data_IF_847861795929
#
_entry.id   IF_847861795929
#
_cell.length_a   1.000
_cell.length_b   1.000
_cell.length_c   1.000
_cell.angle_alpha   90.00
_cell.angle_beta   90.00
_cell.angle_gamma   90.00
#
_symmetry.space_group_name_H-M   'P 1'
#
loop_
_entity.id
_entity.type
_entity.pdbx_description
1 polymer ?
#
# COMPACT_ATOMS: atom_id res chain seq x y z
N UNK A 1 -24.04 -26.73 17.53
CA UNK A 1 -24.07 -25.20 18.23
C UNK A 1 -23.50 -24.14 17.85
N UNK A 2 -21.97 -24.41 18.15
CA UNK A 2 -20.76 -23.15 17.59
C UNK A 2 -21.29 -22.32 16.19
N UNK A 3 -21.58 -23.18 15.00
CA UNK A 3 -21.96 -22.32 14.12
C UNK A 3 -23.70 -21.37 14.28
N UNK A 4 -24.18 -22.03 14.93
CA UNK A 4 -25.64 -20.87 15.21
C UNK A 4 -24.82 -19.92 16.20
N UNK A 5 -24.40 -19.92 16.93
CA UNK A 5 -23.71 -18.91 18.12
C UNK A 5 -23.09 -18.09 17.00
N UNK A 6 -22.20 -18.27 16.24
CA UNK A 6 -21.43 -17.58 14.91
C UNK A 6 -22.46 -16.67 14.43
N UNK A 7 -23.48 -17.31 13.96
CA UNK A 7 -24.55 -16.68 12.66
C UNK A 7 -25.31 -15.76 13.60
N UNK A 8 -25.36 -15.91 14.65
CA UNK A 8 -26.17 -15.44 15.58
C UNK A 8 -25.94 -13.77 16.22
N UNK A 9 -24.17 -14.06 16.44
CA UNK A 9 -23.22 -13.04 16.66
C UNK A 9 -23.11 -12.32 15.01
N UNK A 10 -22.87 -12.51 13.82
CA UNK A 10 -22.65 -11.75 12.88
C UNK A 10 -23.62 -11.06 12.30
N UNK A 11 -25.41 -12.23 12.72
CA UNK A 11 -26.18 -11.22 12.35
C UNK A 11 -26.65 -9.68 13.64
N UNK A 12 -26.39 -10.14 14.46
CA UNK A 12 -25.98 -9.04 15.58
C UNK A 12 -25.16 -7.26 15.27
N UNK A 13 -24.15 -8.12 15.10
CA UNK A 13 -23.30 -7.04 14.20
C UNK A 13 -23.75 -6.43 12.84
N UNK A 14 -24.29 -7.21 12.06
CA UNK A 14 -24.98 -7.11 10.59
C UNK A 14 -26.13 -5.59 11.16
N UNK A 15 -26.63 -6.14 12.08
CA UNK A 15 -28.12 -5.18 12.54
C UNK A 15 -27.54 -4.00 13.25
N UNK A 16 -26.34 -4.29 14.07
CA UNK A 16 -25.79 -3.04 14.30
C UNK A 16 -25.24 -1.76 13.33
N UNK A 17 -24.04 -2.50 12.36
CA UNK A 17 -23.61 -1.86 11.46
C UNK A 17 -25.44 -1.06 10.32
N UNK A 18 -26.11 -1.98 10.50
CA UNK A 18 -27.08 -1.07 9.26
C UNK A 18 -28.03 -0.15 10.35
N UNK A 19 -28.03 -0.35 11.80
CA UNK A 19 -28.83 0.52 12.15
C UNK A 19 -27.84 2.24 12.55
N UNK A 20 -26.44 1.94 12.93
CA UNK A 20 -25.72 2.99 12.29
C UNK A 20 -25.42 3.69 11.16
N UNK A 21 -25.46 2.84 9.87
CA UNK A 21 -25.42 3.29 9.00
C UNK A 21 -26.87 4.29 8.48
N UNK A 22 -27.84 4.07 8.59
CA UNK A 22 -29.48 4.33 8.66
C UNK A 22 -29.18 5.80 9.71
N UNK A 23 -28.67 5.61 10.82
CA UNK A 23 -28.90 6.92 11.81
C UNK A 23 -27.42 7.97 11.16
N UNK A 24 -26.63 7.93 10.41
CA UNK A 24 -26.07 8.52 9.49
C UNK A 24 -26.62 9.20 8.20
N UNK A 25 -27.07 8.41 7.75
CA UNK A 25 -27.69 8.79 6.15
C UNK A 25 -28.56 10.32 6.52
N UNK A 26 -28.86 11.12 7.71
CA UNK A 26 -29.55 12.43 7.69
C UNK A 26 -28.51 13.44 8.53
N UNK A 27 -27.15 12.70 8.80
CA UNK A 27 -26.31 13.74 8.93
C UNK A 27 -25.03 13.73 8.11
N UNK A 28 -25.12 12.76 7.23
CA UNK A 28 -24.11 12.62 5.77
C UNK A 28 -24.16 13.88 4.81
N UNK A 29 -25.01 14.83 5.07
CA UNK A 29 -25.44 16.25 4.16
C UNK A 29 -24.02 17.16 4.77
N UNK A 30 -23.43 17.23 5.81
CA UNK A 30 -22.34 17.86 6.40
C UNK A 30 -20.92 17.06 7.11
N UNK A 31 -21.25 16.00 7.16
CA UNK A 31 -20.20 14.98 8.19
C UNK A 31 -20.15 13.59 6.97
N UNK A 32 -18.89 13.59 6.52
CA UNK A 32 -18.35 12.38 6.06
C UNK A 32 -18.39 11.10 6.86
N UNK A 33 -18.34 10.03 6.00
CA UNK A 33 -18.84 8.76 6.31
C UNK A 33 -17.22 8.33 7.10
N UNK A 34 -16.26 9.34 6.82
CA UNK A 34 -14.55 8.93 7.84
C UNK A 34 -14.70 10.31 8.78
N UNK A 35 -14.30 9.96 10.25
CA UNK A 35 -13.60 11.06 10.96
C UNK A 35 -12.70 11.82 9.75
N UNK A 36 -12.38 13.12 10.15
CA UNK A 36 -11.16 14.24 9.61
C UNK A 36 -10.03 13.51 9.88
N UNK A 37 -9.83 13.09 11.25
CA UNK A 37 -8.24 12.23 12.08
C UNK A 37 -7.97 10.75 10.62
N UNK A 38 -8.92 9.69 10.93
CA UNK A 38 -8.95 8.55 10.45
C UNK A 38 -8.71 8.86 8.91
N UNK A 39 -9.66 10.25 7.99
CA UNK A 39 -9.09 9.84 6.86
C UNK A 39 -7.56 10.86 6.62
N UNK A 40 -7.33 11.74 7.30
CA UNK A 40 -5.91 11.86 7.56
C UNK A 40 -4.91 10.68 7.32
N UNK A 41 -5.37 9.85 8.52
CA UNK A 41 -4.26 8.59 8.53
C UNK A 41 -4.03 7.80 7.60
N UNK A 42 -5.61 7.22 6.73
CA UNK A 42 -5.97 6.98 5.67
C UNK A 42 -5.26 7.56 4.54
N UNK A 43 -4.77 8.57 4.56
CA UNK A 43 -4.33 9.38 3.13
C UNK A 43 -2.68 9.65 3.27
N UNK A 44 -2.70 9.05 4.75
CA UNK A 44 -0.67 9.23 4.74
C UNK A 44 -0.49 7.99 4.80
N UNK A 45 -0.74 6.50 4.66
CA UNK A 45 -0.88 5.53 4.62
C UNK A 45 -1.09 4.76 3.08
N UNK A 46 -1.91 5.74 2.73
CA UNK A 46 -2.01 5.70 0.53
C UNK A 46 -0.69 6.22 0.18
N UNK A 47 -0.48 7.40 0.99
CA UNK A 47 1.26 8.24 0.09
C UNK A 47 2.28 7.48 0.66
N UNK A 48 2.53 6.62 1.87
CA UNK A 48 3.69 6.04 2.33
C UNK A 48 3.78 4.59 1.05
N UNK A 49 2.68 3.96 1.42
CA UNK A 49 2.67 2.90 0.04
C UNK A 49 3.05 3.47 -1.25
N UNK A 50 2.44 3.86 -1.90
CA UNK A 50 2.55 4.55 -2.95
C UNK A 50 4.32 4.79 -3.66
N UNK A 51 5.14 5.51 -2.15
CA UNK A 51 6.09 6.54 -2.07
C UNK A 51 7.45 5.08 -2.20
N UNK A 52 6.70 3.84 -1.42
CA UNK A 52 7.76 2.80 -0.86
C UNK A 52 7.66 1.77 -2.29
N UNK A 53 6.53 1.51 -3.35
CA UNK A 53 6.38 0.86 -4.11
C UNK A 53 7.19 1.66 -5.36
N UNK A 54 6.76 3.28 -5.16
CA UNK A 54 7.85 4.01 -6.21
C UNK A 54 9.10 3.30 -6.35
N UNK A 55 10.11 3.76 -5.10
CA UNK A 55 11.21 3.60 -4.62
C UNK A 55 11.70 1.90 -4.74
N UNK A 56 11.29 1.19 -4.83
CA UNK A 56 10.66 -0.74 -4.89
C UNK A 56 10.97 -0.97 -6.40
N UNK A 57 10.18 0.28 -7.51
CA UNK A 57 10.33 0.00 -8.43
C UNK A 57 11.81 0.64 -9.36
N UNK A 58 12.04 1.69 -8.94
CA UNK A 58 13.80 2.78 -9.33
C UNK A 58 14.78 2.00 -8.46
N UNK A 59 14.56 0.85 -7.70
CA UNK A 59 15.41 0.47 -7.22
C UNK A 59 15.86 -1.45 -8.26
N UNK A 60 14.60 -1.77 -9.09
CA UNK A 60 15.25 -2.79 -10.14
C UNK A 60 15.33 -2.38 -11.26
N UNK A 61 14.93 -0.65 -11.70
CA UNK A 61 15.51 -0.40 -12.78
C UNK A 61 16.38 -0.16 -12.69
N UNK A 62 17.33 0.62 -11.35
CA UNK A 62 18.56 0.81 -11.34
C UNK A 62 19.46 -0.58 -11.47
N UNK A 63 18.71 -1.75 -10.86
CA UNK A 63 19.69 -3.04 -10.77
C UNK A 63 19.38 -3.99 -11.91
N UNK A 64 18.87 -3.79 -13.01
CA UNK A 64 18.59 -4.18 -14.44
C UNK A 64 19.18 -3.27 -15.13
N UNK A 65 19.62 -1.91 -15.10
CA UNK A 65 20.06 -0.96 -15.54
C UNK A 65 22.20 -1.29 -15.24
N UNK A 66 21.94 -1.72 -14.27
CA UNK A 66 23.44 -2.35 -13.55
C UNK A 66 24.06 -3.56 -15.10
N UNK A 67 22.90 -4.71 -14.26
CA UNK A 67 23.23 -5.29 -14.93
C UNK A 67 23.50 -5.64 -16.41
N UNK A 68 22.65 -4.15 -17.54
CA UNK A 68 22.88 -4.28 -18.46
C UNK A 68 24.16 -3.59 -18.96
N UNK A 69 24.57 -2.87 -18.13
CA UNK A 69 25.83 -2.32 -18.00
C UNK A 69 27.41 -3.50 -18.01
N UNK A 70 27.32 -4.43 -17.30
CA UNK A 70 28.04 -5.44 -17.01
C UNK A 70 28.09 -5.92 -17.92
N UNK A 71 26.74 -6.99 -18.69
CA UNK A 71 26.96 -7.34 -20.04
C UNK A 71 26.98 -6.97 -21.32
N UNK A 72 27.25 -5.23 -21.52
CA UNK A 72 27.51 -4.71 -22.63
C UNK A 72 29.13 -4.24 -22.23
N UNK A 73 29.51 -3.79 -21.26
CA UNK A 73 30.51 -2.98 -21.17
C UNK A 73 31.86 -4.13 -20.98
N UNK A 74 31.45 -5.13 -20.21
CA UNK A 74 31.97 -6.03 -19.47
C UNK A 74 33.12 -6.15 -18.62
N UNK A 75 34.11 -6.88 -18.34
CA UNK A 75 35.16 -5.96 -17.45
C UNK A 75 36.04 -5.37 -17.81
N UNK A 76 36.72 -4.10 -16.74
CA UNK A 76 37.13 -3.41 -17.21
C UNK A 76 38.65 -3.63 -17.62
N UNK A 77 38.91 -3.32 -18.91
CA UNK A 77 40.57 -3.66 -19.63
C UNK A 77 41.82 -3.65 -17.88
N UNK A 78 42.50 -4.46 -17.93
CA UNK A 78 43.57 -4.73 -16.53
C UNK A 78 44.22 -3.67 -17.78
N UNK A 79 44.91 -2.48 -16.60
CA UNK A 79 45.98 -1.86 -17.24
C UNK A 79 46.92 -1.94 -16.76
N UNK A 80 47.57 -2.47 -15.66
CA UNK A 80 48.33 -2.88 -14.70
C UNK A 80 49.76 -3.44 -15.40
N UNK A 81 49.50 -4.26 -16.42
CA UNK A 81 50.72 -4.35 -17.13
C UNK A 81 50.50 -3.70 -18.93
N UNK A 82 50.18 -2.42 -18.94
CA UNK A 82 50.14 -1.64 -20.19
C UNK A 82 51.40 -0.81 -20.17
N UNK A 83 52.61 -1.11 -20.99
CA UNK A 83 53.35 -0.32 -20.82
C UNK A 83 52.77 1.11 -21.77
N UNK A 84 53.26 2.56 -21.21
CA UNK A 84 53.58 3.77 -21.74
C UNK A 84 53.52 3.72 -22.78
#
# INVERSE_FOLDING_TARGET
EKKRKQAETDRKRAEVRARLEEASKAKKAKKGFMTPDRKKKLRLLLRKKAAEELKKEQERKAAERRRIIEERCGKAKNVDDASE
#
